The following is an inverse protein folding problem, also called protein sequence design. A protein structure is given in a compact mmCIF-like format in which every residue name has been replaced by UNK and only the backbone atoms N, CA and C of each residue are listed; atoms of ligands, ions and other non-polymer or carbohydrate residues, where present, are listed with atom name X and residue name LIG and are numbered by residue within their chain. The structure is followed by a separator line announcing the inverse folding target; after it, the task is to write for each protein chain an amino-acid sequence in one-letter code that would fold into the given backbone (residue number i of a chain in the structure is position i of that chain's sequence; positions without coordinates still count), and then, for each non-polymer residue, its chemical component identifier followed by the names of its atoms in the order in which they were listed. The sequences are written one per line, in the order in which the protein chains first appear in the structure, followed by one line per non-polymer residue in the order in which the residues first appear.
data_IF_428830364172
#
_entry.id   IF_428830364172
#
_cell.length_a   1.000
_cell.length_b   1.000
_cell.length_c   1.000
_cell.angle_alpha   90.00
_cell.angle_beta   90.00
_cell.angle_gamma   90.00
#
_symmetry.space_group_name_H-M   'P 1'
#
loop_
_entity.id
_entity.type
_entity.pdbx_description
1 polymer ?
#
# COMPACT_ATOMS: atom_id res chain seq x y z
N UNK A 1 -19.74 -0.19 6.27
CA UNK A 1 -18.18 -0.71 6.14
C UNK A 1 -17.62 -1.40 5.36
N UNK A 2 -16.64 -0.98 4.85
CA UNK A 2 -16.54 -2.05 3.39
C UNK A 2 -14.91 -2.77 4.39
N UNK A 3 -15.46 -4.21 4.50
CA UNK A 3 -14.54 -5.21 5.12
C UNK A 3 -13.43 -5.19 4.01
N UNK A 4 -11.98 -5.12 4.86
CA UNK A 4 -10.85 -5.14 4.37
C UNK A 4 -10.54 -6.83 4.58
N UNK A 5 -10.08 -7.05 3.75
CA UNK A 5 -9.53 -8.70 3.84
C UNK A 5 -8.69 -9.11 5.04
N UNK A 6 -9.19 -9.19 6.09
CA UNK A 6 -8.14 -9.89 7.23
C UNK A 6 -7.35 -11.02 6.60
N UNK A 7 -6.12 -10.38 6.37
CA UNK A 7 -5.02 -11.62 5.44
C UNK A 7 -3.89 -11.42 6.80
N UNK A 8 -3.97 -11.82 7.59
CA UNK A 8 -2.79 -12.57 8.57
C UNK A 8 -1.83 -13.39 7.87
N UNK A 9 -0.72 -12.33 6.86
CA UNK A 9 -0.10 -13.07 6.39
C UNK A 9 1.59 -12.45 6.94
N UNK A 10 1.91 -13.38 8.09
CA UNK A 10 3.18 -13.09 8.47
C UNK A 10 4.18 -13.71 7.10
N UNK A 11 5.15 -12.87 6.56
CA UNK A 11 6.24 -12.60 5.78
C UNK A 11 7.13 -12.07 6.05
N UNK A 12 8.43 -12.72 6.77
CA UNK A 12 9.86 -12.06 7.56
C UNK A 12 10.74 -11.97 6.26
N UNK A 13 11.07 -10.46 5.82
CA UNK A 13 12.15 -10.23 5.16
C UNK A 13 13.00 -11.31 4.38
N UNK A 14 13.26 -11.50 3.19
CA UNK A 14 14.66 -12.14 2.90
C UNK A 14 15.33 -11.50 1.31
N UNK A 15 16.14 -11.01 0.80
CA UNK A 15 16.70 -10.77 0.11
C UNK A 15 17.24 -11.80 -0.78
N UNK A 16 17.21 -12.28 -2.00
CA UNK A 16 17.68 -12.47 -2.98
C UNK A 16 17.86 -11.82 -4.43
N UNK A 17 19.09 -11.86 -4.64
CA UNK A 17 19.44 -10.65 -6.49
C UNK A 17 19.18 -12.11 -7.07
N UNK A 18 18.42 -11.98 -8.18
CA UNK A 18 18.33 -12.35 -9.46
C UNK A 18 17.83 -11.83 -10.65
N UNK A 19 18.57 -11.33 -11.76
CA UNK A 19 17.99 -10.96 -12.80
C UNK A 19 17.02 -11.43 -13.59
N UNK A 20 15.91 -11.36 -12.93
CA UNK A 20 14.56 -12.31 -14.00
C UNK A 20 13.88 -11.09 -13.91
N UNK A 21 12.74 -10.90 -14.75
CA UNK A 21 11.67 -9.52 -14.70
C UNK A 21 11.38 -9.84 -13.00
N UNK A 22 11.67 -8.86 -12.26
CA UNK A 22 11.45 -8.67 -10.80
C UNK A 22 9.79 -8.32 -10.81
N UNK A 23 9.27 -9.44 -10.48
CA UNK A 23 7.66 -9.71 -10.06
C UNK A 23 7.50 -9.61 -8.74
N UNK A 24 7.06 -8.06 -8.49
CA UNK A 24 7.36 -8.54 -7.23
C UNK A 24 5.69 -8.45 -6.99
N UNK A 25 5.62 -9.24 -5.32
CA UNK A 25 4.22 -9.63 -5.57
C UNK A 25 3.36 -8.49 -4.92
N UNK A 26 2.68 -8.12 -5.66
CA UNK A 26 1.76 -6.96 -5.48
C UNK A 26 0.53 -7.68 -4.26
N UNK A 27 -0.04 -7.11 -3.15
CA UNK A 27 -1.23 -7.55 -2.32
C UNK A 27 -2.34 -6.61 -2.79
N UNK A 28 -2.99 -6.91 -2.04
CA UNK A 28 -4.91 -6.36 -2.37
C UNK A 28 -4.27 -4.91 -1.88
N UNK A 29 -3.45 -4.26 -1.37
CA UNK A 29 -3.07 -3.08 -1.32
C UNK A 29 -2.48 -2.71 -2.27
N UNK A 30 -1.42 -3.10 -3.04
CA UNK A 30 -1.17 -2.58 -4.00
C UNK A 30 -1.67 -2.83 -5.67
N UNK A 31 -2.76 -3.51 -5.70
CA UNK A 31 -3.61 -3.62 -6.54
C UNK A 31 -5.19 -2.24 -6.30
N UNK A 32 -5.12 -1.93 -4.13
CA UNK A 32 -5.88 -1.05 -4.75
C UNK A 32 -5.31 0.51 -5.04
N UNK A 33 -4.37 0.74 -4.69
CA UNK A 33 -3.18 1.59 -5.50
C UNK A 33 -3.02 1.97 -6.83
N UNK A 34 -3.25 0.56 -7.37
CA UNK A 34 -2.94 0.59 -9.37
C UNK A 34 -4.03 1.21 -9.27
N UNK A 35 -5.50 0.79 -8.76
CA UNK A 35 -6.84 0.74 -9.60
C UNK A 35 -7.04 2.65 -9.10
N UNK A 36 -6.53 3.04 -8.07
CA UNK A 36 -6.72 4.33 -7.85
C UNK A 36 -6.16 5.58 -8.63
N UNK A 37 -4.58 5.13 -8.72
CA UNK A 37 -3.52 5.65 -9.63
C UNK A 37 -3.93 6.02 -11.00
N UNK A 38 -4.18 4.86 -11.88
CA UNK A 38 -4.88 4.94 -12.67
C UNK A 38 -6.04 5.86 -13.18
N UNK A 39 -7.11 5.97 -12.43
CA UNK A 39 -8.08 6.67 -12.39
C UNK A 39 -8.12 8.20 -11.57
N UNK A 40 -7.31 8.50 -11.11
CA UNK A 40 -6.73 9.93 -10.30
C UNK A 40 -5.18 10.63 -10.74
N UNK A 41 -4.51 9.64 -11.31
CA UNK A 41 -3.09 10.14 -11.65
C UNK A 41 -2.64 8.98 -12.69
N UNK A 42 -3.21 9.66 -13.60
CA UNK A 42 -3.06 8.77 -15.03
C UNK A 42 -1.64 8.84 -15.42
N UNK A 43 -1.42 10.31 -15.65
CA UNK A 43 -0.07 11.07 -16.14
C UNK A 43 1.23 10.06 -15.14
N UNK A 44 0.98 9.83 -13.86
CA UNK A 44 2.58 9.29 -12.89
C UNK A 44 2.31 8.14 -13.50
N UNK A 45 1.08 7.14 -13.62
CA UNK A 45 0.81 5.81 -13.77
C UNK A 45 2.06 5.74 -15.16
N UNK A 46 1.55 6.20 -16.36
CA UNK A 46 2.04 6.81 -17.53
C UNK A 46 3.67 6.71 -17.47
N UNK A 47 3.68 7.74 -16.66
CA UNK A 47 5.26 7.64 -16.92
C UNK A 47 5.87 6.55 -16.05
N UNK A 48 5.63 5.99 -14.96
CA UNK A 48 6.22 4.71 -14.26
C UNK A 48 6.09 3.83 -15.39
N UNK A 49 5.06 3.50 -15.91
CA UNK A 49 4.79 2.15 -17.54
C UNK A 49 6.08 2.63 -17.96
N UNK A 50 6.43 3.73 -18.53
CA UNK A 50 7.20 3.99 -19.64
C UNK A 50 8.51 4.13 -19.18
N UNK A 51 8.65 3.88 -17.73
CA UNK A 51 10.11 4.10 -16.95
C UNK A 51 10.23 2.10 -16.28
N UNK A 52 9.04 1.25 -16.70
CA UNK A 52 9.24 0.15 -16.02
C UNK A 52 9.09 -0.06 -14.94
N UNK A 53 8.79 1.21 -13.91
CA UNK A 53 8.68 1.16 -12.59
C UNK A 53 7.92 1.24 -11.94
N UNK A 54 6.55 0.92 -12.28
CA UNK A 54 4.85 0.73 -12.28
C UNK A 54 4.91 -0.32 -10.95
N UNK A 55 5.23 -1.44 -10.98
CA UNK A 55 5.18 -2.38 -9.86
C UNK A 55 6.22 -1.96 -9.00
N UNK A 56 7.16 -1.94 -9.33
CA UNK A 56 8.64 -1.19 -8.12
C UNK A 56 7.65 -0.39 -7.26
N UNK A 57 7.37 0.62 -7.81
CA UNK A 57 6.13 2.07 -7.20
C UNK A 57 5.30 1.42 -6.52
N UNK A 58 4.13 0.46 -7.23
CA UNK A 58 3.13 -0.18 -6.44
C UNK A 58 3.26 -1.09 -5.29
N UNK A 59 4.68 -1.50 -5.13
CA UNK A 59 5.24 -2.54 -4.36
C UNK A 59 5.89 -1.50 -3.41
N UNK A 60 6.47 -0.55 -3.44
CA UNK A 60 6.51 0.39 -2.63
C UNK A 60 5.35 1.26 -1.40
N UNK A 61 4.30 1.63 -2.48
CA UNK A 61 3.31 1.79 -1.64
C UNK A 61 2.70 1.34 -0.78
N UNK A 62 2.59 -0.48 -1.20
CA UNK A 62 2.15 -1.37 0.21
C UNK A 62 2.81 -1.55 1.03
N UNK A 63 4.42 -1.39 0.94
CA UNK A 63 5.17 -1.69 2.05
C UNK A 63 4.88 -0.47 2.81
N UNK A 64 5.27 0.63 1.79
CA UNK A 64 4.98 1.68 3.36
C UNK A 64 3.40 1.88 4.05
N UNK A 65 1.93 1.64 3.21
CA UNK A 65 1.38 1.05 4.20
C UNK A 65 0.88 0.07 4.92
N UNK A 66 1.89 -1.13 4.97
CA UNK A 66 1.89 -1.94 5.77
C UNK A 66 3.05 -1.80 7.18
N UNK A 67 4.04 -1.39 6.63
CA UNK A 67 4.66 -0.88 7.95
C UNK A 67 4.02 0.43 9.01
N UNK A 68 3.21 1.25 8.53
CA UNK A 68 2.59 2.42 8.91
C UNK A 68 1.71 1.93 9.43
N UNK A 69 0.83 1.10 9.28
CA UNK A 69 -0.30 0.15 9.48
C UNK A 69 0.11 -0.28 10.69
N UNK A 70 0.96 -1.33 10.45
CA UNK A 70 1.86 -2.07 11.77
C UNK A 70 2.07 -1.16 13.17
N UNK A 71 2.70 -0.19 12.73
CA UNK A 71 3.20 0.76 13.70
C UNK A 71 1.85 1.84 14.36
N UNK A 72 0.90 2.07 13.96
CA UNK A 72 0.08 2.62 14.37
C UNK A 72 -1.07 1.71 14.95
N UNK A 73 -1.28 0.48 14.48
CA UNK A 73 -2.17 -0.34 15.43
C UNK A 73 -1.33 -1.15 16.47
N UNK A 74 0.01 -1.22 16.62
CA UNK A 74 0.40 -1.35 17.84
C UNK A 74 0.79 -0.23 18.86
N UNK A 75 0.64 0.84 18.30
CA UNK A 75 0.30 2.29 18.94
C UNK A 75 -1.28 1.95 19.56
N UNK A 76 -2.04 1.71 18.84
CA UNK A 76 -3.38 2.23 19.42
C UNK A 76 -4.03 0.79 20.59
N UNK A 77 -3.44 -0.67 20.13
CA UNK A 77 -3.47 -1.59 20.98
C UNK A 77 -2.57 -1.59 22.56
N UNK A 78 -1.94 -0.64 22.29
CA UNK A 78 -1.06 -0.15 23.33
C UNK A 78 -2.38 1.05 24.21
N UNK A 79 -3.08 1.78 23.39
CA UNK A 79 -3.75 2.74 24.23
C UNK A 79 -5.42 1.70 24.35
N UNK A 80 -5.08 0.60 24.32
CA UNK A 80 -6.20 -0.21 24.78
C UNK A 80 -7.03 -0.51 23.69
N UNK A 81 -6.73 -0.25 22.50
CA UNK A 81 -7.92 -0.74 21.62
C UNK A 81 -7.82 -2.59 21.23
N UNK A 82 -9.37 -2.76 20.62
CA UNK A 82 -9.13 -4.04 20.01
C UNK A 82 -8.60 -3.86 18.71
N UNK A 83 -7.75 -5.14 18.62
CA UNK A 83 -6.99 -4.82 17.22
C UNK A 83 -7.80 -4.92 15.99
N UNK A 84 -9.49 -4.81 16.02
CA UNK A 84 -10.41 -4.66 15.06
C UNK A 84 -10.35 -3.28 14.78
N UNK A 85 -10.58 -2.44 15.99
CA UNK A 85 -10.57 -0.78 16.29
C UNK A 85 -9.40 -0.37 15.50
N UNK A 86 -8.51 -1.16 16.30
CA UNK A 86 -6.97 -0.47 15.62
C UNK A 86 -6.68 -0.54 14.53
N UNK A 87 -6.66 -1.85 13.70
CA UNK A 87 -6.77 -1.67 12.22
C UNK A 87 -7.83 -0.32 11.61
N UNK A 88 -8.73 -0.53 11.86
CA UNK A 88 -10.09 0.03 11.56
C UNK A 88 -9.28 1.66 11.29
N UNK A 89 -8.71 1.71 12.25
CA UNK A 89 -8.38 3.39 13.08
C UNK A 89 -7.16 3.57 12.14
N UNK A 90 -6.09 2.50 12.09
CA UNK A 90 -4.76 2.98 11.43
C UNK A 90 -5.11 3.28 9.99
N UNK A 91 -5.80 2.53 9.24
CA UNK A 91 -6.11 2.32 7.78
C UNK A 91 -6.72 3.80 7.79
N UNK A 92 -7.69 4.12 7.78
CA UNK A 92 -7.73 5.86 7.94
C UNK A 92 -6.72 6.70 7.86
N UNK A 93 -6.22 6.07 8.14
CA UNK A 93 -4.58 7.05 8.11
C UNK A 93 -3.92 6.71 7.10
N UNK A 94 -3.41 5.72 7.05
CA UNK A 94 -2.76 5.49 6.11
C UNK A 94 -3.60 5.17 5.20
N UNK A 95 -4.55 4.99 4.55
CA UNK A 95 -4.95 4.91 3.12
C UNK A 95 -4.94 5.77 2.50
N UNK A 96 -5.07 7.35 3.11
CA UNK A 96 -4.79 8.87 2.63
C UNK A 96 -3.31 9.07 2.06
N UNK A 97 -2.63 8.30 2.79
CA UNK A 97 -1.16 8.87 2.28
C UNK A 97 -0.58 8.17 1.55
N UNK A 98 -0.95 6.79 1.24
CA UNK A 98 0.44 5.79 -0.15
C UNK A 98 -1.07 5.39 -1.18
N UNK A 99 -2.32 5.25 -1.10
CA UNK A 99 -3.36 4.74 -1.87
C UNK A 99 -4.11 5.48 -2.51
N UNK A 100 -4.57 6.80 -1.86
CA UNK A 100 -5.68 7.46 -2.15
C UNK A 100 -5.15 8.93 -2.15
N UNK A 101 -4.24 8.91 -3.54
CA UNK A 101 -3.15 9.54 -3.56
C UNK A 101 -4.16 10.93 -4.32
N UNK A 102 -4.03 12.16 -3.88
CA UNK A 102 -4.82 12.96 -4.25
C UNK A 102 -4.77 12.71 -5.70
N UNK A 103 -5.82 13.72 -6.39
CA UNK A 103 -5.31 13.93 -8.11
C UNK A 103 -4.65 14.37 -8.62
N UNK A 104 -4.02 14.28 -9.64
CA UNK A 104 -2.89 14.80 -10.26
C UNK A 104 -3.40 16.25 -10.49
N UNK A 105 -3.01 17.32 -9.86
CA UNK A 105 -2.97 19.07 -10.34
C UNK A 105 -2.37 19.18 -11.20
N UNK A 106 -3.85 20.07 -12.80
CA UNK A 106 -3.55 19.94 -13.89
C UNK A 106 -2.88 21.10 -13.89
N UNK A 107 -1.88 20.72 -14.16
CA UNK A 107 -0.86 22.26 -14.51
C UNK A 107 -0.93 21.90 -16.25
#
# INVERSE_FOLDING_TARGET
MNQWPSNSASSIFFKTMNATKKTFPISAYGLMAERHWREFRPKMVQGLEEAGKLEEALYEAQERTLDELMELETKLEAGGLTKQQASDQAWEVVRERYILLPPEDEN
#
